data_IF_392964999490
#
_entry.id   IF_392964999490
#
_cell.length_a   1.000
_cell.length_b   1.000
_cell.length_c   1.000
_cell.angle_alpha   90.00
_cell.angle_beta   90.00
_cell.angle_gamma   90.00
#
_symmetry.space_group_name_H-M   'P 1'
#
loop_
_entity.id
_entity.type
_entity.pdbx_description
1 polymer ?
#
# COMPACT_ATOMS: atom_id res chain seq x y z
N UNK A 1 10.80 8.87 -2.03
CA UNK A 1 9.73 9.78 -1.24
C UNK A 1 8.72 9.42 -1.60
N UNK A 2 7.82 9.37 -0.64
CA UNK A 2 6.27 8.89 -0.39
C UNK A 2 5.73 9.63 -0.76
N UNK A 3 4.51 9.53 -1.20
CA UNK A 3 2.91 10.79 -1.69
C UNK A 3 2.53 9.83 -1.28
N UNK A 4 2.74 9.96 0.48
CA UNK A 4 1.82 9.42 1.07
C UNK A 4 0.87 10.00 2.44
N UNK A 5 -0.86 9.73 2.27
CA UNK A 5 -1.24 10.04 3.20
C UNK A 5 -1.42 8.48 4.20
N UNK A 6 -2.23 8.76 5.66
CA UNK A 6 -2.55 7.97 6.22
C UNK A 6 -4.13 7.72 5.76
N UNK A 7 -4.20 6.65 5.68
CA UNK A 7 -5.76 6.11 5.34
C UNK A 7 -6.42 5.46 6.67
N UNK A 8 -7.49 5.83 7.50
CA UNK A 8 -8.60 5.44 7.81
C UNK A 8 -9.57 4.54 7.82
N UNK A 9 -9.80 3.71 8.69
CA UNK A 9 -11.38 3.19 8.41
C UNK A 9 -12.57 4.31 8.42
N UNK A 10 -13.67 4.50 7.90
CA UNK A 10 -14.47 5.25 7.71
C UNK A 10 -15.28 4.90 9.25
N UNK A 11 -15.57 3.73 9.09
CA UNK A 11 -16.25 3.53 10.97
C UNK A 11 -15.21 1.70 11.26
N UNK A 12 -16.15 1.48 12.68
CA UNK A 12 -15.30 0.20 13.27
C UNK A 12 -15.81 -0.90 12.78
N UNK A 13 -16.93 -0.85 11.83
CA UNK A 13 -16.94 -2.14 11.46
C UNK A 13 -15.79 -3.56 10.34
N UNK A 14 -15.76 -4.45 10.83
CA UNK A 14 -14.42 -5.21 10.28
C UNK A 14 -14.50 -5.03 8.76
N UNK A 15 -15.23 -5.00 7.95
CA UNK A 15 -15.49 -5.01 6.96
C UNK A 15 -14.48 -3.70 6.25
N UNK A 16 -14.85 -1.94 6.90
CA UNK A 16 -14.03 -0.89 6.81
C UNK A 16 -12.82 -1.12 7.10
N UNK A 17 -12.55 -1.97 8.13
CA UNK A 17 -11.15 -1.86 8.60
C UNK A 17 -10.70 -3.15 8.01
N UNK A 18 -10.85 -4.04 7.02
CA UNK A 18 -10.19 -4.39 6.63
C UNK A 18 -10.28 -4.19 5.14
N UNK A 19 -10.94 -3.23 4.24
CA UNK A 19 -10.97 -2.56 3.31
C UNK A 19 -9.84 -1.63 3.70
N UNK A 20 -9.47 -0.99 4.60
CA UNK A 20 -8.60 0.04 4.65
C UNK A 20 -6.47 -0.82 4.77
N UNK A 21 -7.19 -1.73 5.54
CA UNK A 21 -5.70 -2.72 5.51
C UNK A 21 -5.05 -3.06 4.51
N UNK A 22 -5.83 -3.28 3.50
CA UNK A 22 -5.31 -3.59 2.52
C UNK A 22 -5.46 -2.51 1.40
N UNK A 23 -5.59 -1.33 1.12
CA UNK A 23 -5.57 -0.30 0.77
C UNK A 23 -4.00 0.24 1.60
N UNK A 24 -3.86 0.45 2.66
CA UNK A 24 -2.66 1.11 2.83
C UNK A 24 -1.50 -0.28 2.59
N UNK A 25 -1.71 -1.45 2.42
CA UNK A 25 -0.86 -2.45 1.54
C UNK A 25 -0.44 -1.88 0.43
N UNK A 26 -1.26 -1.58 -0.29
CA UNK A 26 -0.56 -1.20 -1.82
C UNK A 26 0.21 -0.23 -1.60
N UNK A 27 -0.61 1.12 -0.95
CA UNK A 27 -0.28 2.13 -0.55
C UNK A 27 1.65 2.48 -0.30
N UNK A 28 1.78 1.52 0.58
CA UNK A 28 3.03 0.90 1.42
C UNK A 28 4.39 0.34 0.69
N UNK A 29 3.49 -0.84 -0.83
CA UNK A 29 4.16 -1.51 -1.39
C UNK A 29 5.50 -1.17 -1.74
N UNK A 30 5.24 -0.14 -2.81
CA UNK A 30 6.78 0.34 -3.13
C UNK A 30 8.12 0.80 -1.80
N UNK A 31 7.13 0.78 -0.85
CA UNK A 31 8.31 1.37 0.25
C UNK A 31 8.79 0.54 0.98
N UNK A 32 8.23 -0.46 1.18
CA UNK A 32 8.01 -1.41 2.09
C UNK A 32 9.22 -2.67 1.42
N UNK A 33 9.47 -2.40 0.34
CA UNK A 33 10.40 -3.10 -0.60
C UNK A 33 11.93 -2.58 -0.25
N UNK A 34 11.64 -1.06 -0.42
CA UNK A 34 13.22 -0.13 -0.20
C UNK A 34 13.60 0.14 0.71
N UNK A 35 12.45 -0.35 2.27
CA UNK A 35 13.06 -0.16 3.57
C UNK A 35 13.53 -1.41 4.11
N UNK A 36 12.88 -3.12 3.69
CA UNK A 36 13.12 -4.23 4.18
C UNK A 36 13.91 -4.42 3.17
N UNK A 37 14.20 -4.42 2.05
CA UNK A 37 15.13 -5.01 0.89
C UNK A 37 14.18 -6.49 0.95
N UNK A 38 13.30 -6.65 1.07
CA UNK A 38 12.61 -7.56 0.35
C UNK A 38 11.01 -7.45 0.04
N UNK A 39 10.59 -8.71 -1.02
CA UNK A 39 9.04 -8.21 -1.36
C UNK A 39 8.09 -8.70 -0.04
N UNK A 40 7.59 -8.11 0.62
CA UNK A 40 6.26 -8.38 1.55
C UNK A 40 5.65 -9.29 1.26
N UNK A 41 5.47 -10.60 2.32
CA UNK A 41 4.58 -11.60 2.25
C UNK A 41 3.47 -11.92 1.45
N UNK A 42 2.66 -10.85 1.54
CA UNK A 42 1.24 -10.77 1.30
C UNK A 42 1.13 -10.46 -0.23
N UNK A 43 2.57 -9.89 -1.11
CA UNK A 43 2.41 -9.89 -2.17
C UNK A 43 2.31 -11.01 -3.11
N UNK A 44 2.99 -11.78 -2.76
CA UNK A 44 2.97 -13.46 -3.13
C UNK A 44 1.57 -13.46 -3.38
N UNK A 45 0.51 -13.39 -2.75
CA UNK A 45 -0.86 -13.37 -2.95
C UNK A 45 -1.46 -12.23 -3.93
N UNK A 46 -1.22 -11.04 -3.98
CA UNK A 46 -1.39 -10.63 -5.03
C UNK A 46 -0.88 -10.60 -6.09
N UNK A 47 0.24 -11.39 -6.60
CA UNK A 47 0.74 -11.61 -7.46
C UNK A 47 0.08 -12.67 -8.15
N UNK A 48 -0.13 -13.73 -7.55
CA UNK A 48 -1.28 -14.65 -8.00
C UNK A 48 -2.42 -14.48 -8.26
N UNK A 49 -3.00 -13.88 -7.45
CA UNK A 49 -4.33 -13.35 -7.91
C UNK A 49 -4.85 -12.40 -8.76
N UNK A 50 -4.09 -12.18 -9.30
CA UNK A 50 -3.61 -11.14 -10.40
C UNK A 50 -2.94 -11.67 -11.53
N UNK A 51 -2.63 -12.65 -11.48
CA UNK A 51 -2.25 -13.49 -12.57
C UNK A 51 -0.91 -12.76 -13.04
N UNK A 52 0.01 -12.24 -12.13
CA UNK A 52 1.21 -11.12 -12.41
C UNK A 52 2.37 -12.69 -12.19
N UNK A 53 3.40 -12.47 -13.27
CA UNK A 53 4.56 -12.91 -13.24
C UNK A 53 5.55 -12.30 -12.82
N UNK A 54 6.15 -12.44 -12.10
CA UNK A 54 7.64 -11.01 -12.21
C UNK A 54 9.10 -12.54 -12.23
N UNK A 55 9.92 -12.09 -13.11
CA UNK A 55 11.05 -12.54 -13.48
C UNK A 55 11.83 -12.55 -12.27
N UNK A 56 12.31 -12.71 -11.12
CA UNK A 56 12.85 -12.27 -10.23
C UNK A 56 14.43 -13.11 -10.71
N UNK A 57 15.53 -12.69 -10.62
CA UNK A 57 16.57 -13.37 -10.36
C UNK A 57 17.66 -13.49 -9.35
N UNK A 58 17.85 -14.36 -8.61
CA UNK A 58 19.11 -14.46 -7.67
C UNK A 58 20.16 -13.13 -7.12
N UNK A 59 20.34 -12.24 -7.65
CA UNK A 59 21.13 -11.27 -7.98
C UNK A 59 20.30 -10.32 -7.87
N UNK A 60 18.89 -9.60 -8.03
CA UNK A 60 17.63 -8.83 -7.65
C UNK A 60 17.66 -8.76 -6.19
N UNK A 61 17.42 -10.53 -5.52
CA UNK A 61 17.05 -10.77 -4.08
C UNK A 61 17.78 -10.11 -3.47
N UNK A 62 19.60 -9.93 -3.89
CA UNK A 62 20.71 -9.86 -3.11
C UNK A 62 20.69 -8.28 -2.97
N UNK A 63 20.44 -7.78 -4.49
CA UNK A 63 20.70 -6.22 -4.43
C UNK A 63 19.63 -5.61 -3.73
N UNK A 64 18.06 -5.95 -3.46
CA UNK A 64 17.31 -4.99 -2.75
C UNK A 64 17.62 -5.48 -1.57
N UNK A 65 18.43 -6.64 -0.54
CA UNK A 65 18.28 -6.49 0.92
C UNK A 65 19.71 -5.85 1.06
N UNK A 66 20.71 -5.48 0.05
CA UNK A 66 22.41 -4.95 0.51
C UNK A 66 21.81 -3.44 0.45
N UNK A 67 20.78 -2.66 -0.04
CA UNK A 67 20.66 -1.32 -0.64
C UNK A 67 19.58 -1.06 0.11
N UNK A 68 19.10 -0.89 0.99
CA UNK A 68 17.93 -0.39 1.67
C UNK A 68 18.62 1.06 2.05
N UNK A 69 17.10 2.01 2.27
CA UNK A 69 17.58 2.89 2.60
C UNK A 69 17.68 3.43 4.27
N UNK A 70 18.22 4.58 4.12
CA UNK A 70 18.94 5.35 5.76
C UNK A 70 17.85 6.07 6.18
N UNK A 71 16.87 6.33 5.30
CA UNK A 71 15.38 7.51 5.79
C UNK A 71 14.58 7.30 4.88
N UNK A 72 13.48 7.42 5.30
CA UNK A 72 11.47 7.78 4.44
C UNK A 72 11.67 9.00 4.23
N UNK A 73 11.74 9.31 2.80
CA UNK A 73 10.91 10.76 2.76
C UNK A 73 9.45 10.75 2.39
N UNK A 74 8.42 11.31 3.08
CA UNK A 74 7.34 11.40 2.51
C UNK A 74 6.75 13.67 2.48
N UNK A 75 5.92 13.29 1.28
CA UNK A 75 4.95 14.20 1.20
C UNK A 75 3.34 14.41 2.10
N UNK A 76 3.26 14.89 3.18
CA UNK A 76 2.01 14.62 3.92
C UNK A 76 1.15 16.14 3.76
N UNK A 77 -0.08 16.01 3.24
CA UNK A 77 -0.92 17.05 3.37
C UNK A 77 -2.24 16.93 3.94
N UNK A 78 -2.75 15.50 3.72
CA UNK A 78 -3.79 15.27 5.04
C UNK A 78 -3.80 13.70 5.00
N UNK A 79 -4.77 13.15 5.83
CA UNK A 79 -5.43 11.77 6.14
C UNK A 79 -6.39 11.42 5.28
N UNK A 80 -6.95 10.35 5.01
CA UNK A 80 -8.09 10.01 4.08
C UNK A 80 -8.95 8.57 4.85
N UNK A 81 -10.10 8.57 4.67
CA UNK A 81 -10.65 7.39 5.13
C UNK A 81 -11.49 6.68 4.06
N UNK A 82 -11.23 5.20 4.15
CA UNK A 82 -11.62 4.36 3.19
C UNK A 82 -13.07 3.54 3.87
N UNK A 83 -13.65 3.20 3.00
CA UNK A 83 -15.06 2.15 3.37
C UNK A 83 -15.13 1.09 2.33
N UNK A 84 -15.13 -0.25 2.85
CA UNK A 84 -15.82 -1.29 2.12
C UNK A 84 -17.00 -0.86 1.46
N UNK A 85 -18.18 -0.01 1.06
CA UNK A 85 -18.86 0.71 0.66
C UNK A 85 -19.17 2.13 0.42
N UNK A 86 -18.92 2.63 -0.62
CA UNK A 86 -18.81 4.01 -0.72
C UNK A 86 -20.45 4.65 -1.37
N UNK A 87 -21.37 3.84 -1.05
CA UNK A 87 -22.41 4.53 -1.49
C UNK A 87 -23.10 5.48 -0.45
N UNK A 88 -23.38 6.83 -0.61
CA UNK A 88 -24.26 7.50 0.30
C UNK A 88 -22.70 8.15 1.30
N UNK A 89 -21.68 8.29 0.94
CA UNK A 89 -20.28 8.95 1.71
C UNK A 89 -20.20 9.75 1.39
N UNK A 90 -20.01 10.99 2.15
CA UNK A 90 -19.38 12.06 1.71
C UNK A 90 -17.99 12.03 1.05
N UNK A 91 -17.40 12.72 -0.07
CA UNK A 91 -16.49 12.86 -0.51
C UNK A 91 -15.78 13.55 -0.54
N UNK A 92 -14.62 13.57 0.12
CA UNK A 92 -13.53 14.53 -0.46
C UNK A 92 -12.35 14.57 -0.96
N UNK A 93 -11.62 15.52 -2.09
CA UNK A 93 -10.67 15.16 -3.06
C UNK A 93 -9.93 14.46 -2.36
N UNK A 94 -9.12 13.79 -1.04
CA UNK A 94 -8.43 13.22 -0.38
C UNK A 94 -8.80 11.70 -0.50
N UNK A 95 -10.32 11.55 -0.66
CA UNK A 95 -10.93 10.16 -0.43
C UNK A 95 -11.59 10.26 -2.20
N UNK A 96 -11.19 10.58 -3.10
CA UNK A 96 -11.40 10.52 -4.15
C UNK A 96 -11.18 9.34 -5.33
N UNK A 97 -11.48 8.32 -5.17
CA UNK A 97 -10.95 7.13 -5.91
C UNK A 97 -11.90 7.22 -7.42
N UNK A 98 -11.03 7.88 -8.32
CA UNK A 98 -11.47 7.70 -9.74
C UNK A 98 -11.61 6.14 -10.39
N UNK A 99 -12.54 5.88 -10.74
CA UNK A 99 -12.67 4.73 -11.61
C UNK A 99 -11.35 4.06 -12.22
#
# INVERSE_FOLDING_TARGET
MLAAGKTYPYTCKPEDVFATLEHERHNLFFSDVQVRGVYPSFMSYYLKSNQIKLIIKEEDLSTLKDNTVDFVSFSYYSSACSSARAEGLEKSKANDQKP
#
